data_IF_007808899551
#
_entry.id   IF_007808899551
#
_cell.length_a   1.000
_cell.length_b   1.000
_cell.length_c   1.000
_cell.angle_alpha   90.00
_cell.angle_beta   90.00
_cell.angle_gamma   90.00
#
_symmetry.space_group_name_H-M   'P 1'
#
loop_
_entity.id
_entity.type
_entity.pdbx_description
1 polymer ?
2 polymer ?
3 water ?
#
# COMPACT_ATOMS: atom_id res chain seq x y z
N UNK A 16 -12.08 -20.12 -3.61
CA UNK A 16 -11.35 -19.59 -2.46
C UNK A 16 -10.41 -18.45 -2.87
N UNK A 17 -9.22 -18.80 -3.32
CA UNK A 17 -8.27 -17.80 -3.79
C UNK A 17 -8.71 -17.27 -5.17
N UNK A 18 -9.48 -16.18 -5.18
CA UNK A 18 -10.00 -15.58 -6.41
C UNK A 18 -10.21 -14.06 -6.30
N UNK A 19 -10.09 -13.37 -7.42
CA UNK A 19 -10.28 -11.92 -7.44
C UNK A 19 -11.50 -11.52 -8.26
N UNK A 20 -12.16 -10.46 -7.81
CA UNK A 20 -13.34 -9.93 -8.48
C UNK A 20 -12.97 -8.94 -9.60
N UNK A 21 -13.36 -9.29 -10.82
CA UNK A 21 -13.14 -8.45 -11.99
C UNK A 21 -14.46 -7.98 -12.60
N UNK A 22 -14.50 -6.73 -13.05
CA UNK A 22 -15.65 -6.22 -13.75
C UNK A 22 -15.50 -6.37 -15.26
N UNK A 23 -16.50 -6.99 -15.88
CA UNK A 23 -16.53 -7.15 -17.33
C UNK A 23 -17.54 -6.17 -17.96
N UNK A 24 -17.00 -5.09 -18.51
CA UNK A 24 -17.79 -4.06 -19.14
C UNK A 24 -17.74 -4.26 -20.63
N UNK A 25 -18.89 -4.22 -21.28
CA UNK A 25 -18.91 -4.32 -22.72
C UNK A 25 -19.94 -3.38 -23.33
N UNK A 26 -19.52 -2.67 -24.37
CA UNK A 26 -20.43 -1.78 -25.09
C UNK A 26 -19.99 -1.62 -26.53
N UNK A 27 -20.93 -1.80 -27.45
CA UNK A 27 -20.68 -1.66 -28.86
C UNK A 27 -19.54 -2.54 -29.33
N UNK A 28 -19.57 -3.82 -28.96
CA UNK A 28 -18.53 -4.77 -29.34
C UNK A 28 -17.12 -4.51 -28.78
N UNK A 29 -16.96 -3.51 -27.90
CA UNK A 29 -15.71 -3.39 -27.16
C UNK A 29 -15.85 -3.97 -25.75
N UNK A 30 -14.79 -4.64 -25.29
CA UNK A 30 -14.75 -5.22 -23.95
C UNK A 30 -13.66 -4.56 -23.15
N UNK A 31 -13.92 -4.41 -21.86
CA UNK A 31 -12.85 -4.21 -20.92
C UNK A 31 -13.07 -5.13 -19.74
N UNK A 32 -11.98 -5.60 -19.16
CA UNK A 32 -12.02 -6.41 -17.95
C UNK A 32 -11.07 -5.81 -16.93
N UNK A 33 -11.64 -5.25 -15.88
CA UNK A 33 -10.87 -4.49 -14.91
C UNK A 33 -11.09 -5.06 -13.53
N UNK A 34 -10.12 -4.85 -12.64
CA UNK A 34 -10.30 -5.32 -11.28
C UNK A 34 -10.65 -4.17 -10.34
N UNK A 35 -11.65 -4.42 -9.52
CA UNK A 35 -12.16 -3.46 -8.53
C UNK A 35 -12.17 -4.12 -7.17
N UNK A 36 -11.00 -4.16 -6.52
CA UNK A 36 -10.85 -4.79 -5.23
C UNK A 36 -10.99 -3.80 -4.09
N UNK A 37 -11.89 -4.10 -3.15
CA UNK A 37 -12.15 -3.24 -2.00
C UNK A 37 -10.97 -3.14 -1.00
N UNK A 38 -10.90 -2.01 -0.29
CA UNK A 38 -9.91 -1.80 0.76
C UNK A 38 -10.18 -2.67 1.99
N UNK A 39 -9.13 -3.33 2.47
CA UNK A 39 -9.14 -4.05 3.74
C UNK A 39 -8.73 -3.14 4.89
N UNK A 40 -9.55 -3.05 5.93
CA UNK A 40 -9.19 -2.28 7.11
C UNK A 40 -8.77 -3.23 8.22
N UNK A 41 -7.48 -3.21 8.57
CA UNK A 41 -6.97 -4.16 9.54
C UNK A 41 -6.39 -3.46 10.78
N UNK A 42 -7.14 -3.51 11.88
CA UNK A 42 -6.70 -2.83 13.10
C UNK A 42 -5.78 -3.71 13.96
N UNK A 43 -4.76 -3.07 14.53
CA UNK A 43 -3.86 -3.75 15.43
C UNK A 43 -3.44 -2.84 16.55
N UNK A 44 -2.97 -3.45 17.63
CA UNK A 44 -2.39 -2.73 18.74
C UNK A 44 -0.89 -3.02 18.86
N UNK A 45 -0.10 -1.97 19.08
CA UNK A 45 1.33 -2.10 19.27
C UNK A 45 1.80 -1.58 20.63
N UNK A 46 2.64 -2.37 21.30
CA UNK A 46 3.29 -1.92 22.52
C UNK A 46 4.80 -1.80 22.32
N UNK A 47 5.35 -0.60 22.52
CA UNK A 47 6.74 -0.31 22.21
C UNK A 47 7.49 0.12 23.45
N UNK A 48 8.60 -0.55 23.70
CA UNK A 48 9.47 -0.20 24.81
C UNK A 48 10.84 0.02 24.24
N UNK A 49 11.39 1.21 24.43
CA UNK A 49 12.71 1.50 23.88
C UNK A 49 13.73 1.71 24.98
N UNK A 50 14.99 1.89 24.60
CA UNK A 50 16.02 2.33 25.55
C UNK A 50 16.16 3.84 25.41
N UNK A 51 16.73 4.46 26.44
CA UNK A 51 16.85 5.91 26.52
C UNK A 51 17.46 6.52 25.27
N UNK A 52 18.47 5.86 24.72
CA UNK A 52 19.19 6.37 23.57
C UNK A 52 18.53 5.96 22.23
N UNK A 53 17.97 4.77 22.16
CA UNK A 53 17.44 4.33 20.88
C UNK A 53 16.15 5.04 20.50
N UNK A 54 15.80 4.96 19.22
CA UNK A 54 14.55 5.51 18.76
C UNK A 54 13.51 4.41 18.79
N UNK A 55 12.27 4.77 18.47
CA UNK A 55 11.22 3.78 18.29
C UNK A 55 11.39 3.15 16.91
N UNK A 56 12.01 3.91 16.01
CA UNK A 56 12.32 3.43 14.68
C UNK A 56 11.26 3.69 13.62
N UNK A 57 10.69 4.88 13.62
CA UNK A 57 9.72 5.25 12.59
C UNK A 57 9.70 6.75 12.29
N UNK A 58 9.26 7.09 11.09
CA UNK A 58 9.04 8.48 10.73
C UNK A 58 7.54 8.73 10.62
N UNK A 59 7.05 9.64 11.45
CA UNK A 59 5.64 9.99 11.46
C UNK A 59 5.38 11.13 10.49
N UNK A 60 4.32 10.99 9.68
CA UNK A 60 3.96 12.06 8.76
C UNK A 60 2.46 12.34 8.81
N UNK A 61 2.09 13.60 8.97
CA UNK A 61 0.68 13.96 8.86
C UNK A 61 0.43 15.45 8.90
N UNK A 62 -0.81 15.83 8.65
CA UNK A 62 -1.23 17.22 8.56
C UNK A 62 -0.86 18.05 9.78
N UNK A 63 -0.36 19.24 9.51
CA UNK A 63 -0.14 20.24 10.54
C UNK A 63 -1.47 20.89 10.86
N UNK A 64 -1.78 21.00 12.15
CA UNK A 64 -3.03 21.58 12.61
C UNK A 64 -2.93 21.87 14.11
N UNK A 65 -3.22 23.12 14.49
CA UNK A 65 -3.13 23.56 15.89
C UNK A 65 -4.16 22.85 16.76
N UNK A 66 -5.34 22.64 16.21
CA UNK A 66 -6.41 21.95 16.92
C UNK A 66 -6.90 20.84 16.02
N UNK A 67 -7.56 19.83 16.59
CA UNK A 67 -8.15 18.78 15.75
C UNK A 67 -9.09 19.34 14.69
N UNK A 68 -9.05 18.71 13.51
CA UNK A 68 -9.85 19.13 12.39
C UNK A 68 -11.16 18.36 12.41
N UNK A 69 -12.18 18.98 12.98
CA UNK A 69 -13.44 18.31 13.25
C UNK A 69 -14.07 17.75 11.98
N UNK A 70 -14.00 18.51 10.89
CA UNK A 70 -14.66 18.12 9.67
C UNK A 70 -13.91 17.00 8.92
N UNK A 71 -12.69 16.69 9.36
CA UNK A 71 -11.95 15.58 8.76
C UNK A 71 -12.82 14.34 8.77
N UNK A 72 -12.86 13.66 7.63
CA UNK A 72 -13.71 12.48 7.51
C UNK A 72 -12.92 11.28 7.04
N UNK A 73 -12.73 10.30 7.95
CA UNK A 73 -12.02 9.06 7.61
C UNK A 73 -12.68 8.36 6.44
N UNK A 74 -11.86 7.93 5.51
CA UNK A 74 -12.30 7.12 4.39
C UNK A 74 -11.53 5.80 4.45
N UNK A 75 -12.00 4.79 3.71
CA UNK A 75 -11.30 3.50 3.68
C UNK A 75 -9.85 3.65 3.25
N UNK A 76 -9.61 4.59 2.34
CA UNK A 76 -8.26 4.74 1.81
C UNK A 76 -7.42 5.59 2.74
N UNK A 77 -8.08 6.40 3.55
CA UNK A 77 -7.37 7.34 4.43
C UNK A 77 -8.12 7.52 5.74
N UNK A 78 -7.85 6.62 6.69
CA UNK A 78 -8.57 6.53 7.96
C UNK A 78 -8.26 7.68 8.93
N UNK A 79 -7.10 8.32 8.79
CA UNK A 79 -6.65 9.24 9.84
C UNK A 79 -5.53 10.14 9.35
N UNK A 80 -5.23 11.17 10.13
CA UNK A 80 -4.30 12.21 9.67
C UNK A 80 -2.83 11.82 9.74
N UNK A 81 -2.43 11.10 10.78
CA UNK A 81 -1.02 10.79 10.98
C UNK A 81 -0.72 9.35 10.62
N UNK A 82 0.29 9.16 9.79
CA UNK A 82 0.63 7.83 9.32
C UNK A 82 2.14 7.61 9.37
N UNK A 83 2.52 6.35 9.34
CA UNK A 83 3.92 5.99 9.39
C UNK A 83 4.51 6.09 7.99
N UNK A 84 5.38 7.07 7.77
CA UNK A 84 5.93 7.22 6.43
C UNK A 84 7.06 6.23 6.14
N UNK A 85 7.66 5.70 7.21
CA UNK A 85 8.63 4.61 7.09
C UNK A 85 8.81 3.94 8.46
N UNK A 86 9.19 2.67 8.44
CA UNK A 86 9.54 1.96 9.67
C UNK A 86 10.90 1.24 9.53
N UNK A 87 11.82 1.54 10.46
CA UNK A 87 13.11 0.89 10.50
C UNK A 87 12.96 -0.60 10.70
N UNK A 88 13.42 -1.36 9.72
CA UNK A 88 13.38 -2.80 9.77
C UNK A 88 14.19 -3.25 10.98
N UNK A 89 13.62 -4.19 11.74
CA UNK A 89 14.21 -4.70 12.99
C UNK A 89 14.54 -3.62 14.02
N UNK A 90 13.83 -2.50 13.94
CA UNK A 90 13.86 -1.49 14.98
C UNK A 90 12.71 -1.79 15.91
N UNK A 91 12.56 -0.97 16.95
CA UNK A 91 11.59 -1.25 17.99
C UNK A 91 10.15 -1.37 17.46
N UNK A 92 9.77 -0.47 16.57
CA UNK A 92 8.40 -0.46 16.06
C UNK A 92 8.16 -1.66 15.17
N UNK A 93 9.16 -1.97 14.36
CA UNK A 93 9.06 -3.10 13.47
C UNK A 93 8.84 -4.39 14.25
N UNK A 94 9.59 -4.54 15.34
CA UNK A 94 9.51 -5.74 16.17
C UNK A 94 8.13 -5.82 16.79
N UNK A 95 7.58 -4.65 17.12
CA UNK A 95 6.24 -4.55 17.70
C UNK A 95 5.12 -4.75 16.68
N UNK A 96 5.47 -4.87 15.40
CA UNK A 96 4.47 -5.22 14.41
C UNK A 96 4.03 -4.07 13.51
N UNK A 97 4.55 -2.89 13.78
CA UNK A 97 4.29 -1.74 12.94
C UNK A 97 4.92 -1.85 11.54
N UNK A 98 4.20 -1.32 10.55
CA UNK A 98 4.68 -1.36 9.18
C UNK A 98 4.48 0.01 8.53
N UNK A 99 5.22 0.26 7.46
CA UNK A 99 5.12 1.51 6.73
C UNK A 99 3.65 1.68 6.27
N UNK A 100 3.11 2.89 6.39
CA UNK A 100 1.75 3.15 5.95
C UNK A 100 0.65 2.96 6.99
N UNK A 101 1.00 2.56 8.22
CA UNK A 101 -0.01 2.39 9.27
C UNK A 101 -0.55 3.75 9.69
N UNK A 102 -1.86 3.81 9.88
CA UNK A 102 -2.50 5.02 10.33
C UNK A 102 -2.69 5.01 11.83
N UNK A 103 -2.24 6.08 12.47
CA UNK A 103 -2.38 6.22 13.91
C UNK A 103 -3.81 6.55 14.33
N UNK A 104 -4.35 5.71 15.23
CA UNK A 104 -5.72 5.89 15.72
C UNK A 104 -5.75 6.39 17.17
N UNK A 105 -4.95 5.74 18.01
CA UNK A 105 -4.85 6.11 19.41
C UNK A 105 -3.38 6.04 19.87
N UNK A 106 -2.99 7.01 20.69
CA UNK A 106 -1.63 7.11 21.20
C UNK A 106 -1.71 7.34 22.70
N UNK A 107 -1.23 6.38 23.48
CA UNK A 107 -1.35 6.41 24.94
C UNK A 107 -2.74 6.79 25.46
N UNK A 108 -3.76 6.09 24.96
CA UNK A 108 -5.11 6.33 25.40
C UNK A 108 -5.73 7.63 24.90
N UNK A 109 -5.08 8.29 23.95
CA UNK A 109 -5.66 9.48 23.34
C UNK A 109 -6.01 9.28 21.88
N UNK A 110 -7.27 9.52 21.52
CA UNK A 110 -7.69 9.46 20.12
C UNK A 110 -6.99 10.52 19.26
N UNK A 111 -6.38 10.11 18.15
CA UNK A 111 -5.54 11.03 17.38
C UNK A 111 -5.89 11.04 15.89
N UNK A 112 -6.98 10.36 15.56
CA UNK A 112 -7.49 10.31 14.20
C UNK A 112 -7.51 11.67 13.52
N UNK A 113 -8.01 12.68 14.24
CA UNK A 113 -8.23 14.02 13.68
C UNK A 113 -7.19 15.02 14.15
N UNK A 114 -6.19 14.53 14.87
CA UNK A 114 -5.26 15.40 15.59
C UNK A 114 -4.06 15.82 14.75
N UNK A 115 -3.65 17.09 14.87
CA UNK A 115 -2.52 17.61 14.14
C UNK A 115 -1.21 16.98 14.58
N UNK A 116 -0.20 17.17 13.75
CA UNK A 116 1.08 16.48 13.88
C UNK A 116 1.84 16.82 15.16
N UNK A 117 2.01 18.11 15.40
CA UNK A 117 2.71 18.57 16.58
C UNK A 117 2.16 17.93 17.88
N UNK A 118 0.84 17.84 18.01
CA UNK A 118 0.23 17.35 19.24
C UNK A 118 0.46 15.84 19.40
N UNK A 119 0.31 15.11 18.29
CA UNK A 119 0.57 13.68 18.31
C UNK A 119 2.03 13.41 18.70
N UNK A 120 2.94 14.10 18.03
CA UNK A 120 4.35 14.05 18.39
C UNK A 120 4.56 14.35 19.88
N UNK A 121 3.90 15.39 20.38
CA UNK A 121 3.97 15.73 21.79
C UNK A 121 3.52 14.62 22.72
N UNK A 122 2.45 13.91 22.34
CA UNK A 122 1.99 12.76 23.12
C UNK A 122 3.02 11.63 23.14
N UNK A 123 3.58 11.33 21.97
CA UNK A 123 4.57 10.29 21.84
C UNK A 123 5.79 10.58 22.71
N UNK A 124 6.15 11.85 22.82
CA UNK A 124 7.30 12.27 23.58
C UNK A 124 7.04 12.29 25.08
N UNK A 125 5.80 12.55 25.49
CA UNK A 125 5.44 12.52 26.91
C UNK A 125 5.52 11.11 27.45
N UNK A 126 5.36 10.12 26.57
CA UNK A 126 5.41 8.72 26.95
C UNK A 126 6.80 8.21 27.34
N UNK A 127 7.84 8.88 26.87
CA UNK A 127 9.20 8.48 27.20
C UNK A 127 9.65 7.23 26.46
N UNK A 128 10.01 6.19 27.20
CA UNK A 128 10.45 4.95 26.56
C UNK A 128 9.32 3.99 26.16
N UNK A 129 8.13 4.26 26.65
CA UNK A 129 6.97 3.42 26.33
C UNK A 129 5.96 4.16 25.46
N UNK A 130 5.46 3.46 24.44
CA UNK A 130 4.44 3.99 23.55
C UNK A 130 3.42 2.90 23.24
N UNK A 131 2.15 3.18 23.50
CA UNK A 131 1.10 2.20 23.23
C UNK A 131 0.05 2.77 22.28
N UNK A 132 -0.10 2.11 21.13
CA UNK A 132 -0.86 2.67 20.04
C UNK A 132 -1.86 1.71 19.44
N UNK A 133 -3.02 2.24 19.06
CA UNK A 133 -3.90 1.55 18.12
C UNK A 133 -3.63 2.15 16.75
N UNK A 134 -3.38 1.30 15.75
CA UNK A 134 -3.16 1.79 14.41
C UNK A 134 -3.98 0.97 13.44
N UNK A 135 -4.09 1.45 12.21
CA UNK A 135 -4.83 0.74 11.20
C UNK A 135 -4.00 0.62 9.94
N UNK A 136 -4.01 -0.59 9.36
CA UNK A 136 -3.44 -0.82 8.04
C UNK A 136 -4.52 -0.92 6.98
N UNK A 137 -4.19 -0.44 5.80
CA UNK A 137 -5.10 -0.40 4.68
C UNK A 137 -4.39 -0.93 3.43
N UNK A 138 -5.05 -1.85 2.73
CA UNK A 138 -4.51 -2.44 1.51
C UNK A 138 -5.64 -2.73 0.52
N UNK A 139 -5.31 -2.89 -0.76
CA UNK A 139 -6.34 -3.09 -1.79
C UNK A 139 -6.10 -4.36 -2.61
N UNK B 1 -23.94 24.49 -1.86
CA UNK B 1 -23.10 23.31 -2.04
C UNK B 1 -21.81 23.61 -2.83
N UNK B 2 -20.71 23.00 -2.40
CA UNK B 2 -19.45 23.16 -3.13
C UNK B 2 -18.45 22.01 -2.88
N UNK B 3 -17.55 21.83 -3.83
CA UNK B 3 -16.48 20.87 -3.67
C UNK B 3 -15.15 21.52 -4.04
N UNK B 4 -14.21 21.56 -3.11
CA UNK B 4 -12.95 22.26 -3.34
C UNK B 4 -11.75 21.44 -2.91
N UNK B 5 -10.72 21.44 -3.75
CA UNK B 5 -9.47 20.76 -3.43
C UNK B 5 -8.47 21.71 -2.80
N UNK B 6 -7.79 21.24 -1.76
CA UNK B 6 -6.82 22.05 -1.05
C UNK B 6 -5.62 21.23 -0.58
N UNK B 7 -4.44 21.82 -0.74
CA UNK B 7 -3.26 21.24 -0.17
C UNK B 7 -3.15 21.69 1.27
N UNK B 8 -3.20 20.72 2.19
CA UNK B 8 -2.91 20.96 3.58
C UNK B 8 -1.48 20.54 3.83
N UNK B 9 -0.71 21.41 4.48
CA UNK B 9 0.70 21.08 4.73
C UNK B 9 0.86 19.92 5.73
N UNK B 10 1.93 19.15 5.55
CA UNK B 10 2.22 17.99 6.38
C UNK B 10 3.64 18.07 6.96
N UNK B 11 3.82 17.49 8.14
CA UNK B 11 5.13 17.48 8.75
C UNK B 11 5.63 16.05 8.86
N UNK B 12 6.95 15.91 8.91
CA UNK B 12 7.62 14.64 9.14
C UNK B 12 8.47 14.72 10.40
N UNK B 13 8.44 13.66 11.18
CA UNK B 13 9.19 13.63 12.42
C UNK B 13 9.69 12.23 12.71
N UNK B 14 11.01 12.09 12.77
CA UNK B 14 11.60 10.81 13.12
C UNK B 14 11.53 10.64 14.63
N UNK B 15 11.03 9.48 15.06
CA UNK B 15 10.95 9.16 16.49
C UNK B 15 11.55 7.78 16.81
N UNK C 16 7.29 22.51 1.81
CA UNK C 16 6.69 22.10 0.54
C UNK C 16 5.98 20.74 0.66
N UNK C 17 6.06 20.12 1.84
CA UNK C 17 5.42 18.83 2.10
C UNK C 17 3.94 18.97 2.42
N UNK C 18 3.10 18.36 1.59
CA UNK C 18 1.68 18.60 1.71
C UNK C 18 0.91 17.47 1.05
N UNK C 19 -0.39 17.42 1.38
CA UNK C 19 -1.31 16.41 0.89
C UNK C 19 -2.59 17.07 0.38
N UNK C 20 -3.10 16.58 -0.75
CA UNK C 20 -4.36 17.06 -1.30
C UNK C 20 -5.54 16.51 -0.52
N UNK C 21 -6.39 17.41 -0.05
CA UNK C 21 -7.67 17.04 0.52
C UNK C 21 -8.80 17.66 -0.30
N UNK C 22 -10.00 17.10 -0.15
CA UNK C 22 -11.17 17.66 -0.77
C UNK C 22 -12.10 18.18 0.31
N UNK C 23 -12.50 19.42 0.18
CA UNK C 23 -13.49 19.97 1.08
C UNK C 23 -14.81 19.94 0.36
N UNK C 24 -15.71 19.14 0.90
CA UNK C 24 -17.02 18.98 0.30
C UNK C 24 -18.10 19.44 1.28
N UNK C 25 -18.94 20.35 0.84
CA UNK C 25 -19.99 20.84 1.72
C UNK C 25 -21.29 20.89 0.96
N UNK C 26 -22.35 20.44 1.62
CA UNK C 26 -23.68 20.60 1.09
C UNK C 26 -24.66 20.63 2.26
N UNK C 27 -25.67 21.48 2.17
CA UNK C 27 -26.65 21.60 3.23
C UNK C 27 -26.06 21.97 4.58
N UNK C 28 -24.88 22.60 4.54
CA UNK C 28 -24.18 23.07 5.74
C UNK C 28 -23.59 21.92 6.57
N UNK C 29 -23.53 20.76 5.95
CA UNK C 29 -22.72 19.65 6.44
C UNK C 29 -21.39 19.64 5.71
N UNK C 30 -20.30 19.49 6.45
CA UNK C 30 -18.95 19.56 5.88
C UNK C 30 -18.18 18.25 5.98
N UNK C 31 -17.31 18.03 5.01
CA UNK C 31 -16.48 16.83 5.02
C UNK C 31 -15.16 17.08 4.32
N UNK C 32 -14.08 16.92 5.07
CA UNK C 32 -12.74 17.02 4.53
C UNK C 32 -12.17 15.63 4.42
N UNK C 33 -11.91 15.20 3.19
CA UNK C 33 -11.33 13.88 2.95
C UNK C 33 -10.02 13.98 2.16
N UNK C 34 -9.12 13.03 2.36
CA UNK C 34 -7.90 12.93 1.53
C UNK C 34 -8.28 12.72 0.08
N UNK C 35 -7.55 13.35 -0.82
CA UNK C 35 -7.89 13.26 -2.23
C UNK C 35 -6.63 13.20 -3.07
N UNK C 36 -5.78 12.23 -2.79
CA UNK C 36 -4.48 12.16 -3.46
C UNK C 36 -4.54 11.56 -4.86
N UNK C 37 -3.71 12.13 -5.74
CA UNK C 37 -3.46 11.59 -7.06
C UNK C 37 -2.69 10.29 -6.96
N UNK C 38 -3.02 9.35 -7.83
CA UNK C 38 -2.25 8.12 -7.95
C UNK C 38 -0.82 8.41 -8.39
N UNK C 39 0.13 7.89 -7.63
CA UNK C 39 1.52 7.93 -8.02
C UNK C 39 1.89 6.58 -8.62
N UNK C 40 2.13 6.55 -9.93
CA UNK C 40 2.55 5.33 -10.58
C UNK C 40 4.06 5.35 -10.79
N UNK C 41 4.75 4.49 -10.05
CA UNK C 41 6.20 4.44 -10.10
C UNK C 41 6.70 3.12 -10.69
N UNK C 42 7.17 3.19 -11.93
CA UNK C 42 7.78 2.04 -12.61
C UNK C 42 9.29 1.91 -12.27
N UNK C 43 9.71 0.68 -11.97
CA UNK C 43 11.11 0.43 -11.67
C UNK C 43 11.59 -0.93 -12.18
N UNK C 44 12.88 -1.02 -12.46
CA UNK C 44 13.51 -2.27 -12.86
C UNK C 44 14.31 -2.85 -11.69
N UNK C 45 13.90 -4.03 -11.23
CA UNK C 45 14.63 -4.73 -10.18
C UNK C 45 15.44 -5.89 -10.77
N UNK C 46 16.69 -6.02 -10.31
CA UNK C 46 17.58 -7.10 -10.78
C UNK C 46 18.02 -8.00 -9.63
N UNK C 47 17.57 -9.25 -9.68
CA UNK C 47 17.76 -10.15 -8.55
C UNK C 47 18.78 -11.22 -8.87
N UNK C 48 19.80 -11.30 -8.03
CA UNK C 48 20.85 -12.30 -8.13
C UNK C 48 20.84 -13.12 -6.84
N UNK C 49 20.42 -14.38 -6.94
CA UNK C 49 20.32 -15.23 -5.75
C UNK C 49 21.35 -16.34 -5.84
N UNK C 50 21.65 -16.98 -4.71
CA UNK C 50 22.52 -18.16 -4.70
C UNK C 50 21.68 -19.38 -5.08
N UNK C 51 22.36 -20.48 -5.39
CA UNK C 51 21.68 -21.69 -5.88
C UNK C 51 20.58 -22.19 -4.95
N UNK C 52 20.82 -22.05 -3.64
CA UNK C 52 19.89 -22.61 -2.67
C UNK C 52 18.88 -21.63 -2.07
N UNK C 53 19.19 -20.33 -2.04
CA UNK C 53 18.21 -19.37 -1.55
C UNK C 53 17.13 -19.13 -2.59
N UNK C 54 15.99 -18.62 -2.14
CA UNK C 54 14.93 -18.20 -3.06
C UNK C 54 15.07 -16.73 -3.34
N UNK C 55 14.33 -16.22 -4.31
CA UNK C 55 14.35 -14.78 -4.59
C UNK C 55 13.73 -13.98 -3.44
N UNK C 56 12.97 -14.67 -2.58
CA UNK C 56 12.37 -14.07 -1.41
C UNK C 56 11.10 -13.27 -1.66
N UNK C 57 10.16 -13.84 -2.41
CA UNK C 57 8.83 -13.25 -2.59
C UNK C 57 7.74 -14.25 -2.96
N UNK C 58 6.51 -13.89 -2.65
CA UNK C 58 5.36 -14.67 -3.07
C UNK C 58 4.57 -13.91 -4.14
N UNK C 59 4.49 -14.52 -5.32
CA UNK C 59 3.79 -13.94 -6.45
C UNK C 59 2.34 -14.42 -6.44
N UNK C 60 1.42 -13.50 -6.69
CA UNK C 60 0.00 -13.87 -6.75
C UNK C 60 -0.71 -13.22 -7.92
N UNK C 61 -1.55 -13.98 -8.60
CA UNK C 61 -2.42 -13.38 -9.59
C UNK C 61 -3.23 -14.37 -10.39
N UNK C 62 -3.95 -13.84 -11.37
CA UNK C 62 -4.91 -14.63 -12.14
C UNK C 62 -4.30 -15.81 -12.89
N UNK C 63 -4.92 -16.97 -12.72
CA UNK C 63 -4.55 -18.13 -13.50
C UNK C 63 -5.11 -17.94 -14.91
N UNK C 64 -4.33 -18.34 -15.91
CA UNK C 64 -4.79 -18.38 -17.31
C UNK C 64 -3.83 -19.20 -18.16
N UNK C 65 -4.37 -20.18 -18.90
CA UNK C 65 -3.58 -21.01 -19.79
C UNK C 65 -3.06 -20.21 -20.98
N UNK C 66 -3.80 -19.15 -21.31
CA UNK C 66 -3.38 -18.19 -22.32
C UNK C 66 -3.59 -16.78 -21.80
N UNK C 67 -2.81 -15.82 -22.32
CA UNK C 67 -3.02 -14.39 -22.00
C UNK C 67 -4.47 -13.94 -22.14
N UNK C 68 -4.91 -13.12 -21.19
CA UNK C 68 -6.23 -12.53 -21.20
C UNK C 68 -6.15 -11.18 -21.89
N UNK C 69 -6.45 -11.17 -23.18
CA UNK C 69 -6.25 -9.97 -23.98
C UNK C 69 -7.18 -8.83 -23.61
N UNK C 70 -8.40 -9.18 -23.19
CA UNK C 70 -9.39 -8.17 -22.87
C UNK C 70 -9.15 -7.52 -21.51
N UNK C 71 -8.12 -7.97 -20.80
CA UNK C 71 -7.75 -7.30 -19.57
C UNK C 71 -7.41 -5.82 -19.82
N UNK C 72 -7.93 -4.96 -18.96
CA UNK C 72 -7.74 -3.52 -19.09
C UNK C 72 -7.06 -2.98 -17.83
N UNK C 73 -5.81 -2.54 -17.97
CA UNK C 73 -5.06 -1.95 -16.85
C UNK C 73 -5.66 -0.64 -16.38
N UNK C 74 -5.68 -0.46 -15.07
CA UNK C 74 -6.13 0.78 -14.46
C UNK C 74 -5.08 1.23 -13.47
N UNK C 75 -5.05 2.53 -13.13
CA UNK C 75 -4.16 2.99 -12.07
C UNK C 75 -4.23 2.09 -10.84
N UNK C 76 -5.44 1.72 -10.44
CA UNK C 76 -5.63 0.86 -9.27
C UNK C 76 -4.93 -0.49 -9.46
N UNK C 77 -5.09 -1.06 -10.64
CA UNK C 77 -4.76 -2.46 -10.88
C UNK C 77 -4.15 -2.62 -12.26
N UNK C 78 -2.84 -2.34 -12.37
CA UNK C 78 -2.15 -2.26 -13.66
C UNK C 78 -1.93 -3.62 -14.32
N UNK C 79 -1.84 -4.70 -13.54
CA UNK C 79 -1.50 -6.01 -14.10
C UNK C 79 -2.03 -7.20 -13.30
N UNK C 80 -1.96 -8.38 -13.90
CA UNK C 80 -2.50 -9.61 -13.30
C UNK C 80 -1.68 -10.17 -12.15
N UNK C 81 -0.35 -10.15 -12.30
CA UNK C 81 0.53 -10.69 -11.28
C UNK C 81 1.16 -9.58 -10.45
N UNK C 82 1.17 -9.76 -9.14
CA UNK C 82 1.70 -8.76 -8.25
C UNK C 82 2.39 -9.46 -7.07
N UNK C 83 3.15 -8.68 -6.30
CA UNK C 83 3.82 -9.22 -5.12
C UNK C 83 2.93 -9.28 -3.88
N UNK C 84 2.47 -10.47 -3.55
CA UNK C 84 1.70 -10.69 -2.35
C UNK C 84 2.50 -10.40 -1.08
N UNK C 85 3.70 -10.95 -1.02
CA UNK C 85 4.59 -10.71 0.11
C UNK C 85 6.02 -10.73 -0.37
N UNK C 86 6.85 -9.95 0.31
CA UNK C 86 8.28 -9.94 0.09
C UNK C 86 8.93 -10.21 1.44
N UNK C 87 9.80 -11.20 1.49
CA UNK C 87 10.53 -11.50 2.72
C UNK C 87 11.50 -10.37 2.96
N UNK C 88 11.53 -9.85 4.18
CA UNK C 88 12.43 -8.76 4.48
C UNK C 88 13.87 -9.30 4.66
N UNK C 89 14.83 -8.49 4.23
CA UNK C 89 16.25 -8.87 4.19
C UNK C 89 16.57 -9.92 3.11
N UNK C 90 15.54 -10.43 2.43
CA UNK C 90 15.76 -11.35 1.33
C UNK C 90 16.22 -10.65 0.07
N UNK C 91 16.49 -11.43 -0.98
CA UNK C 91 17.04 -10.89 -2.22
C UNK C 91 16.17 -9.81 -2.87
N UNK C 92 14.89 -10.10 -3.02
CA UNK C 92 13.94 -9.19 -3.66
C UNK C 92 13.79 -7.90 -2.88
N UNK C 93 13.78 -8.04 -1.55
CA UNK C 93 13.67 -6.88 -0.69
C UNK C 93 14.87 -5.98 -0.94
N UNK C 94 16.05 -6.57 -0.95
CA UNK C 94 17.28 -5.81 -1.11
C UNK C 94 17.33 -5.17 -2.49
N UNK C 95 16.63 -5.77 -3.44
CA UNK C 95 16.64 -5.25 -4.80
C UNK C 95 15.61 -4.14 -4.97
N UNK C 96 14.92 -3.80 -3.88
CA UNK C 96 14.00 -2.67 -3.88
C UNK C 96 12.54 -3.03 -4.09
N UNK C 97 12.24 -4.32 -4.25
CA UNK C 97 10.87 -4.78 -4.46
C UNK C 97 10.10 -4.79 -3.16
N UNK C 98 8.83 -4.41 -3.23
CA UNK C 98 7.98 -4.35 -2.05
C UNK C 98 6.63 -4.99 -2.29
N UNK C 99 5.93 -5.28 -1.20
CA UNK C 99 4.64 -5.94 -1.25
C UNK C 99 3.63 -5.10 -2.04
N UNK C 100 2.98 -5.73 -3.02
CA UNK C 100 2.00 -5.04 -3.83
C UNK C 100 2.48 -4.50 -5.17
N UNK C 101 3.75 -4.71 -5.50
CA UNK C 101 4.24 -4.23 -6.79
C UNK C 101 3.62 -5.06 -7.89
N UNK C 102 3.29 -4.44 -9.02
CA UNK C 102 2.77 -5.17 -10.16
C UNK C 102 3.83 -5.48 -11.21
N UNK C 103 3.90 -6.74 -11.63
CA UNK C 103 4.87 -7.18 -12.62
C UNK C 103 4.48 -6.77 -14.04
N UNK C 104 5.38 -6.05 -14.70
CA UNK C 104 5.13 -5.60 -16.08
C UNK C 104 5.93 -6.48 -17.03
N UNK C 105 7.22 -6.62 -16.73
CA UNK C 105 8.10 -7.45 -17.52
C UNK C 105 8.81 -8.41 -16.60
N UNK C 106 9.08 -9.60 -17.13
CA UNK C 106 9.95 -10.58 -16.50
C UNK C 106 11.01 -11.02 -17.50
N UNK C 107 12.27 -10.79 -17.14
CA UNK C 107 13.37 -11.08 -18.03
C UNK C 107 13.14 -10.56 -19.46
N UNK C 108 12.65 -9.32 -19.54
CA UNK C 108 12.42 -8.64 -20.81
C UNK C 108 11.11 -8.97 -21.48
N UNK C 109 10.38 -9.95 -20.93
CA UNK C 109 9.14 -10.44 -21.52
C UNK C 109 7.92 -9.82 -20.85
N UNK C 110 7.04 -9.20 -21.65
CA UNK C 110 5.84 -8.51 -21.13
C UNK C 110 4.86 -9.49 -20.50
N UNK C 111 4.49 -9.27 -19.24
CA UNK C 111 3.63 -10.21 -18.52
C UNK C 111 2.33 -9.60 -17.98
N UNK C 112 2.04 -8.38 -18.43
CA UNK C 112 0.91 -7.60 -17.92
C UNK C 112 -0.40 -8.41 -17.93
N UNK C 113 -0.60 -9.17 -18.99
CA UNK C 113 -1.81 -9.94 -19.19
C UNK C 113 -1.57 -11.43 -19.13
N UNK C 114 -0.44 -11.84 -18.59
CA UNK C 114 -0.04 -13.24 -18.63
C UNK C 114 -0.51 -14.05 -17.43
N UNK C 115 -0.98 -15.27 -17.69
CA UNK C 115 -1.45 -16.19 -16.66
C UNK C 115 -0.39 -16.48 -15.62
N UNK C 116 -0.82 -16.85 -14.43
CA UNK C 116 0.11 -17.05 -13.31
C UNK C 116 1.12 -18.16 -13.57
N UNK C 117 0.63 -19.29 -14.07
CA UNK C 117 1.50 -20.44 -14.31
C UNK C 117 2.65 -20.08 -15.23
N UNK C 118 2.37 -19.26 -16.23
CA UNK C 118 3.36 -18.96 -17.26
C UNK C 118 4.37 -17.95 -16.74
N UNK C 119 3.93 -17.01 -15.90
CA UNK C 119 4.83 -16.02 -15.34
C UNK C 119 5.84 -16.67 -14.39
N UNK C 120 5.33 -17.59 -13.57
CA UNK C 120 6.16 -18.36 -12.66
C UNK C 120 7.18 -19.17 -13.44
N UNK C 121 6.75 -19.70 -14.57
CA UNK C 121 7.64 -20.45 -15.44
C UNK C 121 8.80 -19.60 -15.91
N UNK C 122 8.49 -18.39 -16.37
CA UNK C 122 9.50 -17.49 -16.89
C UNK C 122 10.54 -17.19 -15.82
N UNK C 123 10.06 -17.09 -14.59
CA UNK C 123 10.93 -16.79 -13.46
C UNK C 123 11.87 -17.97 -13.16
N UNK C 124 11.32 -19.17 -13.09
CA UNK C 124 12.13 -20.34 -12.82
C UNK C 124 13.17 -20.58 -13.93
N UNK C 125 12.83 -20.21 -15.16
CA UNK C 125 13.74 -20.39 -16.29
C UNK C 125 15.04 -19.62 -16.15
N UNK C 126 14.98 -18.51 -15.45
CA UNK C 126 16.11 -17.61 -15.33
C UNK C 126 17.25 -18.09 -14.43
N UNK C 127 16.99 -19.12 -13.63
CA UNK C 127 17.98 -19.69 -12.74
C UNK C 127 18.27 -18.84 -11.50
N UNK C 128 19.52 -18.41 -11.34
CA UNK C 128 19.84 -17.54 -10.23
C UNK C 128 19.65 -16.04 -10.49
N UNK C 129 19.22 -15.70 -11.70
CA UNK C 129 19.07 -14.31 -12.09
C UNK C 129 17.63 -13.98 -12.45
N UNK C 130 17.16 -12.83 -12.01
CA UNK C 130 15.80 -12.40 -12.33
C UNK C 130 15.75 -10.89 -12.54
N UNK C 131 15.26 -10.50 -13.70
CA UNK C 131 15.09 -9.11 -14.03
C UNK C 131 13.60 -8.82 -14.19
N UNK C 132 13.08 -7.95 -13.32
CA UNK C 132 11.66 -7.67 -13.32
C UNK C 132 11.39 -6.19 -13.45
N UNK C 133 10.47 -5.83 -14.34
CA UNK C 133 10.01 -4.44 -14.41
C UNK C 133 8.70 -4.40 -13.63
N UNK C 134 8.64 -3.54 -12.63
CA UNK C 134 7.43 -3.48 -11.81
C UNK C 134 6.92 -2.07 -11.70
N UNK C 135 5.70 -1.91 -11.22
CA UNK C 135 5.17 -0.60 -10.87
C UNK C 135 4.61 -0.61 -9.44
N UNK C 136 4.92 0.44 -8.71
CA UNK C 136 4.38 0.63 -7.38
C UNK C 136 3.27 1.67 -7.49
N UNK C 137 2.07 1.29 -7.09
CA UNK C 137 0.99 2.24 -7.00
C UNK C 137 0.75 2.70 -5.57
N UNK C 138 0.87 3.99 -5.33
CA UNK C 138 0.53 4.55 -4.03
C UNK C 138 -0.40 5.74 -4.20
N UNK C 139 -1.06 6.14 -3.11
CA UNK C 139 -2.00 7.25 -3.16
C UNK C 139 -1.76 8.21 -1.99
N UNK D 1 -25.07 -3.89 -24.45
CA UNK D 1 -24.19 -3.27 -23.47
C UNK D 1 -24.47 -3.80 -22.06
N UNK D 2 -23.43 -4.32 -21.40
CA UNK D 2 -23.58 -4.83 -20.03
C UNK D 2 -22.32 -4.73 -19.16
N UNK D 3 -22.56 -4.53 -17.87
CA UNK D 3 -21.52 -4.51 -16.86
C UNK D 3 -21.74 -5.73 -15.97
N UNK D 4 -20.82 -6.68 -16.06
CA UNK D 4 -20.95 -7.96 -15.38
C UNK D 4 -19.81 -8.15 -14.37
N UNK D 5 -20.11 -8.74 -13.23
CA UNK D 5 -19.05 -9.07 -12.29
C UNK D 5 -18.76 -10.56 -12.22
N UNK D 6 -17.48 -10.88 -12.38
CA UNK D 6 -17.03 -12.25 -12.44
C UNK D 6 -15.76 -12.44 -11.61
N UNK D 7 -15.66 -13.60 -10.99
CA UNK D 7 -14.46 -13.91 -10.24
C UNK D 7 -13.48 -14.66 -11.12
N UNK D 8 -12.22 -14.28 -11.06
CA UNK D 8 -11.18 -15.05 -11.73
C UNK D 8 -10.33 -15.69 -10.65
N UNK D 9 -10.13 -17.00 -10.75
CA UNK D 9 -9.23 -17.68 -9.81
C UNK D 9 -7.80 -17.16 -9.92
N UNK D 10 -7.17 -16.97 -8.76
CA UNK D 10 -5.80 -16.53 -8.67
C UNK D 10 -4.94 -17.60 -8.01
N UNK D 11 -3.67 -17.67 -8.39
CA UNK D 11 -2.74 -18.59 -7.73
C UNK D 11 -1.68 -17.83 -6.93
N UNK D 12 -1.11 -18.51 -5.95
CA UNK D 12 0.03 -17.99 -5.20
C UNK D 12 1.22 -18.89 -5.44
N UNK D 13 2.42 -18.31 -5.40
CA UNK D 13 3.65 -19.09 -5.55
C UNK D 13 4.82 -18.43 -4.84
N UNK D 14 5.50 -19.20 -4.02
CA UNK D 14 6.69 -18.71 -3.39
C UNK D 14 7.89 -18.93 -4.29
N UNK D 15 8.69 -17.88 -4.47
CA UNK D 15 9.85 -17.92 -5.34
C UNK D 15 11.07 -17.39 -4.59
#
# INVERSE_FOLDING_TARGET
GPGSEFDTRHETREDRTKRLFRHYTVGSYDSLTSHSDYVIDDKVAILQKRDHEGFGFVLRGAKAETPIEEFTPTPAFPALQYLESVDVEGVAWRAGLRTGDFLIEVNGVNVVKVGHKQVVGLIRQGGNRLVMKVVSVTR
ADSIEIYIPEAQTRL
GPGSEFDTRHETREDRTKRLFRHYTVGSYDSLTSHSDYVIDDKVAILQKRDHEGFGFVLRGAKAETPIEEFTPTPAFPALQYLESVDVEGVAWRAGLRTGDFLIEVNGVNVVKVGHKQVVGLIRQGGNRLVMKVVSVTR
ADSIEIYIPEAQTRL
#
